data_IF_911608529320
#
_entry.id   IF_911608529320
#
_cell.length_a   1.000
_cell.length_b   1.000
_cell.length_c   1.000
_cell.angle_alpha   90.00
_cell.angle_beta   90.00
_cell.angle_gamma   90.00
#
_symmetry.space_group_name_H-M   'P 1'
#
loop_
_entity.id
_entity.type
_entity.pdbx_description
1 polymer ?
#
# COMPACT_ATOMS: atom_id res chain seq x y z
N UNK A 1 10.43 2.05 -12.71
CA UNK A 1 10.78 0.64 -11.81
C UNK A 1 9.22 0.46 -11.11
N UNK A 2 9.04 -1.32 -10.98
CA UNK A 2 7.93 -1.93 -10.66
C UNK A 2 8.08 -2.49 -9.07
N UNK A 3 8.68 -1.46 -8.17
CA UNK A 3 9.22 -1.60 -6.68
C UNK A 3 8.38 -1.22 -5.78
N UNK A 4 7.54 -0.36 -6.27
CA UNK A 4 6.69 0.44 -5.45
C UNK A 4 4.54 0.15 -5.93
N UNK A 5 3.70 0.72 -4.97
CA UNK A 5 2.52 0.74 -6.02
C UNK A 5 1.80 2.07 -5.33
N UNK A 6 1.38 2.40 -6.50
CA UNK A 6 0.43 3.50 -5.83
C UNK A 6 -0.84 3.37 -6.08
N UNK A 7 -1.38 4.04 -5.37
CA UNK A 7 -3.07 3.89 -5.01
C UNK A 7 -4.43 4.94 -4.31
N UNK A 8 -5.03 5.14 -4.84
CA UNK A 8 -6.32 5.80 -5.19
C UNK A 8 -7.26 5.87 -4.33
N UNK A 9 -6.92 5.95 -2.45
CA UNK A 9 -8.42 5.14 -1.53
C UNK A 9 -9.09 6.29 -1.04
N UNK A 10 -10.24 6.20 -1.00
CA UNK A 10 -10.86 7.04 -0.03
C UNK A 10 -10.84 6.51 1.62
N UNK A 11 -10.67 7.40 2.45
CA UNK A 11 -10.73 7.04 3.58
C UNK A 11 -11.38 8.00 4.80
N UNK A 12 -12.44 7.20 5.72
CA UNK A 12 -13.22 8.29 6.66
C UNK A 12 -12.43 8.58 7.15
N UNK A 13 -13.23 10.28 7.51
CA UNK A 13 -12.46 10.97 8.43
C UNK A 13 -12.11 10.57 10.04
N UNK A 14 -12.73 10.26 10.71
CA UNK A 14 -12.31 8.99 11.80
C UNK A 14 -11.07 8.38 11.58
N UNK A 15 -10.50 7.82 10.71
CA UNK A 15 -9.02 6.88 10.41
C UNK A 15 -8.35 7.71 10.23
N UNK A 16 -7.26 8.21 11.29
CA UNK A 16 -5.58 8.74 10.88
C UNK A 16 -5.01 7.51 9.11
N UNK A 17 -4.89 8.65 8.58
CA UNK A 17 -4.14 8.04 7.16
C UNK A 17 -2.99 6.87 7.53
N UNK A 18 -2.08 7.37 8.49
CA UNK A 18 -1.07 6.70 9.10
C UNK A 18 -1.53 5.20 9.65
N UNK A 19 -2.94 5.16 10.35
CA UNK A 19 -3.76 3.33 10.63
C UNK A 19 -3.96 2.71 9.31
N UNK A 20 -4.74 3.27 8.40
CA UNK A 20 -5.11 2.37 7.24
C UNK A 20 -4.03 2.07 6.48
N UNK A 21 -3.04 3.23 6.36
CA UNK A 21 -1.80 2.79 5.42
C UNK A 21 -0.76 1.46 5.95
N UNK A 22 -0.80 0.98 7.68
CA UNK A 22 -0.17 0.38 8.36
C UNK A 22 -0.95 -0.84 8.26
N UNK A 23 -2.21 -0.83 8.17
CA UNK A 23 -2.90 -2.00 8.37
C UNK A 23 -2.81 -2.42 6.81
N UNK A 24 -3.02 -1.93 5.53
CA UNK A 24 -2.79 -2.25 4.34
C UNK A 24 -1.39 -2.76 4.16
N UNK A 25 -0.75 -2.55 4.53
CA UNK A 25 1.28 -2.64 4.57
C UNK A 25 1.25 -3.98 5.44
N UNK A 26 0.68 -4.24 6.68
CA UNK A 26 1.07 -5.08 7.46
C UNK A 26 0.17 -6.93 6.86
N UNK A 27 -1.12 -6.02 6.38
CA UNK A 27 -1.96 -7.48 6.07
C UNK A 27 -1.36 -8.13 4.59
N UNK A 28 -1.24 -7.16 3.56
CA UNK A 28 -0.62 -7.65 2.17
C UNK A 28 0.76 -8.20 2.74
N UNK A 29 1.52 -8.32 3.35
CA UNK A 29 2.52 -8.70 3.67
C UNK A 29 2.01 -10.74 4.28
N UNK A 30 1.13 -10.28 4.88
CA UNK A 30 0.60 -11.73 5.19
C UNK A 30 -0.07 -12.42 3.98
N UNK A 31 -0.95 -11.63 3.20
CA UNK A 31 -1.37 -12.40 2.37
C UNK A 31 -0.19 -12.48 0.99
N UNK A 32 0.48 -11.84 0.64
CA UNK A 32 1.70 -11.79 -0.14
C UNK A 32 2.37 -13.32 0.09
N UNK A 33 2.67 -13.62 1.31
CA UNK A 33 3.90 -14.47 2.03
C UNK A 33 2.68 -15.69 2.00
N UNK A 34 1.31 -15.76 2.42
CA UNK A 34 0.24 -16.75 2.26
C UNK A 34 0.46 -17.46 0.75
N UNK A 35 0.31 -16.72 -0.63
CA UNK A 35 -0.08 -16.42 -2.32
C UNK A 35 1.04 -17.08 -2.81
N UNK A 36 2.46 -16.24 -2.21
CA UNK A 36 3.54 -16.40 -3.04
C UNK A 36 4.72 -16.52 -2.47
N UNK A 37 4.61 -17.06 -1.07
CA UNK A 37 6.08 -17.52 0.12
C UNK A 37 6.02 -18.87 -0.34
N UNK A 38 7.50 -19.18 -0.74
CA UNK A 38 8.02 -20.30 -0.50
C UNK A 38 7.66 -21.00 0.75
N UNK A 39 7.42 -23.00 0.95
CA UNK A 39 6.98 -23.30 2.39
C UNK A 39 8.21 -23.18 3.43
N UNK A 40 9.27 -22.24 3.11
CA UNK A 40 10.22 -22.00 4.45
C UNK A 40 10.01 -20.44 5.41
N UNK A 41 9.35 -19.97 6.21
CA UNK A 41 10.39 -19.15 7.12
C UNK A 41 10.72 -17.76 6.47
N UNK A 42 9.78 -16.48 6.45
CA UNK A 42 10.10 -14.90 6.18
C UNK A 42 10.51 -14.47 7.32
N UNK A 43 10.95 -15.09 8.63
CA UNK A 43 11.93 -14.50 9.56
C UNK A 43 12.44 -13.76 9.30
N UNK A 44 12.60 -12.61 9.84
CA UNK A 44 13.05 -11.05 9.31
C UNK A 44 13.31 -10.48 8.13
N UNK A 45 11.96 -10.78 6.85
CA UNK A 45 12.19 -10.78 5.46
C UNK A 45 11.33 -9.47 5.64
N UNK A 46 11.77 -7.84 5.36
CA UNK A 46 10.75 -6.93 5.18
C UNK A 46 10.33 -7.00 3.77
N UNK A 47 9.25 -7.20 3.19
CA UNK A 47 8.44 -7.07 1.47
C UNK A 47 8.19 -5.14 1.72
N UNK A 48 7.77 -4.48 2.67
CA UNK A 48 8.04 -2.90 2.23
C UNK A 48 8.56 -1.86 3.11
N UNK A 49 9.25 -1.22 2.56
CA UNK A 49 10.07 -0.08 3.00
C UNK A 49 9.55 0.53 4.30
N UNK A 50 9.72 1.08 5.23
CA UNK A 50 9.28 2.04 6.74
C UNK A 50 8.66 2.87 6.21
N UNK A 51 8.90 3.62 5.51
CA UNK A 51 8.42 5.08 4.89
C UNK A 51 6.75 4.43 4.06
N UNK A 52 6.07 5.51 3.78
CA UNK A 52 5.12 6.15 2.76
C UNK A 52 4.83 7.66 2.08
N UNK A 53 4.52 7.51 1.56
CA UNK A 53 4.16 8.70 0.77
C UNK A 53 2.66 9.01 0.61
N UNK A 54 2.22 10.42 0.97
CA UNK A 54 0.72 10.37 0.46
C UNK A 54 0.83 11.74 0.16
N UNK A 55 -0.15 12.32 -0.85
CA UNK A 55 -1.17 13.61 -1.30
C UNK A 55 -2.31 13.25 -1.16
N UNK A 56 -3.44 14.41 -0.83
CA UNK A 56 -4.62 14.01 -1.19
C UNK A 56 -5.20 14.67 -2.15
N UNK A 57 -5.67 14.03 -2.72
CA UNK A 57 -6.24 14.11 -4.17
C UNK A 57 -7.91 14.98 -4.07
N UNK A 58 -8.11 15.75 -5.03
CA UNK A 58 -9.01 16.60 -5.23
C UNK A 58 -9.93 16.79 -6.38
N UNK A 59 -10.03 18.06 -6.80
CA UNK A 59 -11.19 18.21 -8.39
C UNK A 59 -9.47 17.30 -9.27
N UNK A 60 -8.22 17.19 -9.03
CA UNK A 60 -7.26 16.45 -10.03
C UNK A 60 -7.41 14.97 -9.80
N UNK A 61 -8.61 14.11 -9.37
CA UNK A 61 -8.49 12.45 -9.42
C UNK A 61 -8.79 11.96 -10.57
N UNK A 62 -9.31 12.24 -11.10
CA UNK A 62 -9.28 11.68 -12.63
C UNK A 62 -8.68 11.44 -13.19
N UNK A 63 -7.20 12.60 -13.13
CA UNK A 63 -6.16 12.31 -13.75
C UNK A 63 -5.21 11.90 -12.89
N UNK A 64 -5.02 11.66 -11.48
CA UNK A 64 -4.23 10.58 -10.77
C UNK A 64 -4.65 9.22 -10.65
N UNK A 65 -6.28 9.15 -11.01
CA UNK A 65 -6.46 7.83 -11.10
C UNK A 65 -6.22 7.57 -12.68
N UNK A 66 -6.00 7.93 -13.79
CA UNK A 66 -5.06 7.72 -15.14
C UNK A 66 -3.45 7.65 -14.70
N UNK A 67 -3.05 8.42 -14.15
CA UNK A 67 -1.79 7.71 -14.15
C UNK A 67 -1.33 6.75 -13.41
N UNK A 68 -2.28 6.64 -12.03
CA UNK A 68 -1.97 5.04 -11.57
C UNK A 68 -2.13 3.94 -12.11
N UNK A 69 -2.65 3.67 -13.15
CA UNK A 69 -3.35 2.86 -14.22
C UNK A 69 -2.45 2.33 -15.12
N UNK A 70 -1.05 3.48 -15.64
CA UNK A 70 -0.36 3.42 -16.84
C UNK A 70 0.67 2.93 -16.54
#
# INVERSE_FOLDING_TARGET
MRDHVHMCISIPPKYAVSTVVGYLKGKSVMAIARHFGRGKNFTGEVFWARGYFVSTVGLDEAMVRTYIRN
#
